data_IF_678503782208
#
_entry.id   IF_678503782208
#
_cell.length_a   1.000
_cell.length_b   1.000
_cell.length_c   1.000
_cell.angle_alpha   90.00
_cell.angle_beta   90.00
_cell.angle_gamma   90.00
#
_symmetry.space_group_name_H-M   'P 1'
#
loop_
_entity.id
_entity.type
_entity.pdbx_description
1 polymer ?
#
# COMPACT_ATOMS: atom_id res chain seq x y z
N UNK A 1 -9.44 11.50 21.07
CA UNK A 1 -9.22 10.67 19.63
C UNK A 1 -9.91 11.03 18.14
N UNK A 2 -9.83 11.67 17.56
CA UNK A 2 -10.90 11.89 16.69
C UNK A 2 -11.20 10.42 15.87
N UNK A 3 -12.15 11.16 14.81
CA UNK A 3 -13.22 9.88 14.32
C UNK A 3 -12.35 8.71 13.53
N UNK A 4 -12.58 8.00 12.76
CA UNK A 4 -11.69 7.75 11.70
C UNK A 4 -12.31 7.84 10.79
N UNK A 5 -13.03 8.57 10.53
CA UNK A 5 -13.85 8.89 9.36
C UNK A 5 -14.28 10.16 9.47
N UNK A 6 -13.35 10.79 8.17
CA UNK A 6 -14.28 11.90 8.23
C UNK A 6 -15.83 12.15 8.10
N UNK A 7 -16.51 12.99 8.48
CA UNK A 7 -17.84 13.22 8.16
C UNK A 7 -18.01 14.10 7.14
N UNK A 8 -18.98 14.58 6.51
CA UNK A 8 -19.23 15.96 5.76
C UNK A 8 -18.81 15.86 4.02
N UNK A 9 -18.82 17.17 3.88
CA UNK A 9 -18.37 16.96 1.99
C UNK A 9 -17.19 17.41 2.14
N UNK A 10 -16.13 16.14 1.47
CA UNK A 10 -14.58 16.71 1.42
C UNK A 10 -14.43 16.41 -0.55
N UNK A 11 -13.18 17.16 -1.01
CA UNK A 11 -12.85 16.97 -1.79
C UNK A 11 -10.99 16.36 -2.25
N UNK A 12 -11.57 15.35 -2.44
CA UNK A 12 -9.91 14.58 -2.69
C UNK A 12 -10.12 14.26 -3.76
N UNK A 13 -7.91 13.99 -4.36
CA UNK A 13 -7.84 13.14 -5.21
C UNK A 13 -7.93 11.35 -4.78
N UNK A 14 -7.37 10.85 -6.23
CA UNK A 14 -7.57 9.55 -5.72
C UNK A 14 -6.84 8.78 -4.35
N UNK A 15 -5.52 9.33 -4.77
CA UNK A 15 -4.49 9.26 -3.39
C UNK A 15 -4.98 9.43 -1.77
N UNK A 16 -5.82 10.09 -1.91
CA UNK A 16 -6.18 10.44 -0.32
C UNK A 16 -7.22 10.17 -0.22
N UNK A 17 -8.32 9.61 -1.04
CA UNK A 17 -9.43 8.82 -1.13
C UNK A 17 -9.05 7.82 -0.75
N UNK A 18 -8.19 6.90 -1.43
CA UNK A 18 -7.79 5.59 -0.48
C UNK A 18 -6.99 5.82 0.15
N UNK A 19 -6.34 6.86 0.73
CA UNK A 19 -6.10 6.72 2.17
C UNK A 19 -7.29 6.58 3.45
N UNK A 20 -8.31 7.33 3.15
CA UNK A 20 -9.28 7.14 3.66
C UNK A 20 -10.49 6.29 3.98
N UNK A 21 -10.29 6.06 2.87
CA UNK A 21 -11.09 4.35 2.59
C UNK A 21 -10.35 3.29 3.20
N UNK A 22 -9.27 3.40 3.28
CA UNK A 22 -8.10 2.55 4.16
C UNK A 22 -8.74 2.47 5.74
N UNK A 23 -8.40 4.24 6.16
CA UNK A 23 -9.13 4.36 7.60
C UNK A 23 -10.64 4.10 7.90
N UNK A 24 -11.16 4.77 6.64
CA UNK A 24 -12.67 3.41 7.33
C UNK A 24 -12.69 2.99 7.33
N UNK A 25 -12.29 1.47 6.67
CA UNK A 25 -12.29 0.26 6.68
C UNK A 25 -11.81 -0.54 7.94
N UNK A 26 -11.20 0.54 9.05
CA UNK A 26 -10.54 0.20 10.40
C UNK A 26 -8.49 -0.15 10.02
N UNK A 27 -8.06 0.07 8.87
CA UNK A 27 -6.43 0.69 8.94
C UNK A 27 -5.38 0.94 9.88
N UNK A 28 -5.12 0.22 10.60
CA UNK A 28 -4.05 0.95 11.82
C UNK A 28 -2.94 0.99 11.66
N UNK A 29 -2.35 0.45 10.79
CA UNK A 29 -0.66 0.27 10.50
C UNK A 29 -0.80 0.20 9.09
N UNK A 30 0.78 0.96 8.39
CA UNK A 30 0.94 1.47 7.35
C UNK A 30 2.74 1.28 7.29
N UNK A 31 3.07 0.91 6.54
CA UNK A 31 4.53 0.78 6.22
C UNK A 31 4.91 1.02 4.60
N UNK A 32 5.66 2.12 4.28
CA UNK A 32 5.80 1.98 3.14
C UNK A 32 7.25 3.18 2.50
N UNK A 33 7.49 3.08 1.37
CA UNK A 33 8.96 3.95 0.73
C UNK A 33 8.04 4.86 -0.07
N UNK A 34 8.88 5.91 -0.03
CA UNK A 34 8.65 7.15 -0.88
C UNK A 34 8.26 6.99 -2.72
N UNK A 35 7.56 6.72 -3.11
CA UNK A 35 7.77 6.62 -4.52
C UNK A 35 6.86 7.37 -5.19
N UNK A 36 6.55 8.13 -6.16
CA UNK A 36 6.26 8.93 -7.25
C UNK A 36 5.11 7.91 -8.31
N UNK A 37 3.81 8.07 -8.60
CA UNK A 37 2.67 8.36 -7.89
C UNK A 37 2.37 8.00 -6.75
N UNK A 38 2.58 7.62 -5.48
CA UNK A 38 1.84 6.80 -4.41
C UNK A 38 2.01 7.57 -3.60
N UNK A 39 3.05 8.26 -3.03
CA UNK A 39 3.51 9.61 -2.04
C UNK A 39 2.38 9.98 -0.95
N UNK A 40 1.15 10.51 -1.62
CA UNK A 40 0.44 11.73 -1.33
C UNK A 40 -0.38 10.81 -0.39
N UNK A 41 -0.02 8.84 -0.66
CA UNK A 41 -1.16 8.30 0.25
C UNK A 41 -0.11 8.06 1.81
N UNK A 42 0.75 8.02 1.35
CA UNK A 42 2.01 7.91 2.44
C UNK A 42 1.67 9.06 3.41
N UNK A 43 1.89 10.60 2.81
CA UNK A 43 1.64 11.91 3.15
C UNK A 43 0.39 11.83 4.43
N UNK A 44 -0.30 11.39 3.67
CA UNK A 44 -2.07 11.29 4.23
C UNK A 44 -1.98 10.45 5.27
N UNK A 45 -1.43 9.27 5.06
CA UNK A 45 -1.12 8.00 6.20
C UNK A 45 -0.52 8.63 7.77
N UNK A 46 0.40 9.12 7.30
CA UNK A 46 1.17 9.67 8.06
C UNK A 46 0.50 10.73 9.35
N UNK A 47 0.22 11.91 8.60
CA UNK A 47 -0.77 12.57 9.50
C UNK A 47 -2.56 11.87 9.78
N UNK A 48 -2.85 11.14 9.60
CA UNK A 48 -4.01 10.90 9.98
C UNK A 48 -3.97 9.16 10.77
N UNK A 49 -3.17 8.55 10.80
CA UNK A 49 -2.59 7.39 11.38
C UNK A 49 -2.70 7.71 12.87
N UNK A 50 -1.74 8.73 13.45
CA UNK A 50 -1.59 9.24 15.03
C UNK A 50 -2.83 10.01 15.31
N UNK A 51 -3.66 10.48 14.70
CA UNK A 51 -4.70 10.69 15.41
C UNK A 51 -6.07 9.59 15.89
N UNK A 52 -5.55 8.68 15.40
CA UNK A 52 -6.33 7.31 15.52
C UNK A 52 -5.97 6.43 16.07
N UNK A 53 -4.59 6.41 16.58
CA UNK A 53 -3.76 5.80 17.43
C UNK A 53 -3.42 4.43 16.32
N UNK A 54 -3.10 4.61 15.71
CA UNK A 54 -2.66 3.79 14.68
C UNK A 54 -0.93 4.13 14.24
N UNK A 55 -0.27 3.60 13.74
CA UNK A 55 0.99 3.59 13.30
C UNK A 55 1.56 3.71 12.22
N UNK A 56 2.00 4.95 11.68
CA UNK A 56 3.29 4.87 10.42
C UNK A 56 4.54 4.52 10.03
N UNK A 57 5.03 4.01 9.50
CA UNK A 57 6.68 3.84 9.34
C UNK A 57 7.17 4.12 7.99
N UNK A 58 7.76 5.12 7.66
CA UNK A 58 8.31 5.53 6.05
C UNK A 58 9.70 4.29 6.78
N UNK A 59 9.38 3.30 5.80
CA UNK A 59 10.69 2.50 5.59
C UNK A 59 12.00 2.75 4.70
N UNK A 60 13.04 1.99 4.94
CA UNK A 60 14.36 2.11 3.89
C UNK A 60 13.92 2.22 2.82
N UNK A 61 13.06 0.59 2.03
CA UNK A 61 12.93 0.52 1.28
C UNK A 61 11.47 -0.24 0.92
N UNK A 62 10.93 -1.25 -0.38
CA UNK A 62 9.68 -1.59 -0.67
C UNK A 62 9.66 -2.83 0.27
N UNK A 63 10.77 -3.48 0.33
CA UNK A 63 11.05 -4.83 0.29
C UNK A 63 10.78 -4.65 2.49
N UNK A 64 11.48 -3.79 2.97
CA UNK A 64 11.16 -3.46 4.49
C UNK A 64 9.63 -3.13 4.61
N UNK A 65 9.12 -2.39 3.83
CA UNK A 65 7.76 -2.06 4.00
C UNK A 65 6.85 -3.38 3.73
N UNK A 66 7.14 -4.32 2.66
CA UNK A 66 6.43 -5.35 2.77
C UNK A 66 6.14 -6.09 3.69
N UNK A 67 7.41 -6.45 4.89
CA UNK A 67 8.06 -7.69 5.68
C UNK A 67 7.12 -7.05 6.59
N UNK A 68 7.45 -5.32 7.04
CA UNK A 68 7.35 -4.62 8.06
C UNK A 68 5.21 -4.39 7.88
N UNK A 69 4.83 -4.92 7.00
CA UNK A 69 3.36 -4.86 7.37
C UNK A 69 2.34 -6.20 7.78
N UNK A 70 3.27 -7.26 6.74
CA UNK A 70 2.80 -8.40 6.90
C UNK A 70 3.02 -9.28 8.62
N UNK A 71 4.77 -8.83 8.91
CA UNK A 71 4.85 -8.59 10.86
C UNK A 71 3.70 -8.08 11.71
N UNK A 72 3.00 -6.84 11.27
CA UNK A 72 1.83 -5.86 11.77
C UNK A 72 0.91 -7.00 11.70
N UNK A 73 0.53 -7.77 10.21
CA UNK A 73 -1.05 -8.26 10.15
C UNK A 73 -1.42 -9.27 10.95
N UNK A 74 0.16 -9.99 10.82
CA UNK A 74 0.20 -11.32 12.13
C UNK A 74 -0.12 -10.90 13.40
N UNK A 75 0.07 -9.81 14.02
CA UNK A 75 -0.38 -9.42 15.40
C UNK A 75 -2.14 -9.21 15.35
N UNK A 76 -2.82 -9.21 14.43
CA UNK A 76 -3.94 -8.77 13.84
C UNK A 76 -4.38 -7.27 13.51
N UNK A 77 -3.55 -6.40 13.04
CA UNK A 77 -3.36 -5.20 13.02
C UNK A 77 -4.23 -5.27 11.38
N UNK A 78 -5.03 -4.23 10.95
CA UNK A 78 -5.38 -4.36 9.94
C UNK A 78 -4.15 -3.31 9.11
N UNK A 79 -3.37 -3.51 8.05
CA UNK A 79 -2.63 -2.96 7.21
C UNK A 79 -2.64 -3.25 5.78
N UNK A 80 -1.82 -1.79 5.55
CA UNK A 80 -1.61 -1.11 4.17
C UNK A 80 -0.50 -0.84 3.58
N UNK A 81 -0.08 -0.90 2.73
CA UNK A 81 1.31 0.16 1.70
C UNK A 81 0.61 0.65 0.83
N UNK A 82 1.50 1.51 -0.19
CA UNK A 82 1.53 2.01 -1.38
C UNK A 82 2.28 1.85 -1.73
N UNK A 83 2.50 1.84 -3.22
CA UNK A 83 3.80 1.89 -4.12
C UNK A 83 3.19 1.77 -5.41
N UNK A 84 4.56 1.75 -6.75
CA UNK A 84 3.72 1.48 -8.01
C UNK A 84 5.13 0.62 -8.66
N UNK A 85 5.14 0.30 -9.82
CA UNK A 85 5.58 -0.47 -10.54
C UNK A 85 6.79 -1.19 -9.96
N UNK A 86 7.70 -0.41 -10.05
CA UNK A 86 9.53 -0.88 -9.08
C UNK A 86 9.24 -1.28 -8.05
N UNK A 87 8.47 -0.65 -7.24
CA UNK A 87 8.44 -1.16 -5.69
C UNK A 87 7.66 -2.33 -5.81
N UNK A 88 6.54 -2.64 -6.39
CA UNK A 88 5.53 -3.57 -6.81
C UNK A 88 6.49 -5.18 -6.85
N UNK A 89 7.37 -4.54 -8.34
CA UNK A 89 8.41 -5.68 -8.49
C UNK A 89 9.20 -6.43 -7.34
N UNK A 90 9.72 -5.46 -6.13
CA UNK A 90 10.59 -5.57 -5.03
C UNK A 90 9.98 -6.41 -3.97
N UNK A 91 8.36 -5.81 -3.74
CA UNK A 91 7.43 -6.63 -2.95
C UNK A 91 6.89 -8.29 -3.21
N UNK A 92 7.51 -8.23 -4.17
CA UNK A 92 7.16 -9.86 -4.96
C UNK A 92 7.55 -10.85 -4.25
N UNK A 93 8.45 -10.99 -3.58
CA UNK A 93 9.29 -11.84 -2.96
C UNK A 93 7.51 -12.35 -1.59
N UNK A 94 7.77 -11.11 -1.08
CA UNK A 94 7.07 -10.31 0.32
C UNK A 94 5.63 -10.85 0.02
N UNK A 95 5.02 -10.93 -0.70
CA UNK A 95 3.77 -11.07 -1.50
C UNK A 95 3.45 -12.48 -1.36
N UNK A 96 4.44 -13.12 -1.74
CA UNK A 96 4.40 -14.42 -1.35
C UNK A 96 4.77 -15.13 -0.56
N UNK A 97 5.21 -14.79 0.65
CA UNK A 97 5.24 -15.08 1.93
C UNK A 97 4.26 -14.75 2.95
N UNK A 98 3.01 -13.76 2.36
CA UNK A 98 1.97 -13.24 2.61
C UNK A 98 0.75 -13.85 2.31
N UNK A 99 0.79 -14.60 1.34
CA UNK A 99 0.21 -15.34 0.62
C UNK A 99 0.18 -16.89 1.18
N UNK A 100 1.70 -17.39 1.51
CA UNK A 100 1.69 -18.56 2.15
C UNK A 100 1.45 -18.69 3.82
N UNK A 101 1.41 -17.82 4.24
CA UNK A 101 1.02 -17.75 5.49
C UNK A 101 -0.43 -17.56 5.78
N UNK A 102 -1.45 -16.64 4.44
CA UNK A 102 -2.33 -16.46 4.48
C UNK A 102 -2.60 -15.28 5.32
N UNK A 103 -1.62 -14.05 5.84
CA UNK A 103 -1.56 -12.80 6.69
C UNK A 103 -2.74 -11.49 5.58
N UNK A 104 -3.51 -11.31 6.11
CA UNK A 104 -4.41 -10.49 4.84
C UNK A 104 -3.38 -8.92 5.35
N UNK A 105 -3.59 -7.83 4.00
CA UNK A 105 -2.82 -7.11 3.43
C UNK A 105 -3.28 -6.16 2.41
N UNK A 106 -3.04 -5.06 2.55
CA UNK A 106 -3.62 -4.43 1.33
C UNK A 106 -2.66 -3.51 0.68
N UNK A 107 -1.99 -3.92 -0.24
CA UNK A 107 -1.06 -3.41 -1.28
C UNK A 107 -1.48 -2.23 -2.47
N UNK A 108 -1.77 -0.90 -2.41
CA UNK A 108 -2.01 0.18 -3.34
C UNK A 108 -1.26 0.75 -4.26
N UNK A 109 -1.53 0.05 -5.40
CA UNK A 109 -0.20 -0.47 -6.64
C UNK A 109 -0.81 1.08 -7.38
N UNK A 110 0.12 2.32 -7.67
CA UNK A 110 -0.73 3.81 -8.08
C UNK A 110 0.01 3.77 -9.42
N UNK A 111 -0.16 3.00 -10.63
CA UNK A 111 0.24 2.37 -11.68
C UNK A 111 0.95 3.94 -12.40
N UNK A 112 2.19 3.57 -12.81
CA UNK A 112 2.67 4.71 -13.94
C UNK A 112 3.42 4.22 -14.95
N UNK A 113 3.87 5.38 -15.72
CA UNK A 113 4.37 4.46 -16.92
C UNK A 113 6.02 3.70 -16.64
N UNK A 114 5.93 2.73 -17.66
CA UNK A 114 6.65 1.80 -17.17
C UNK A 114 7.42 1.35 -18.56
N UNK A 115 8.32 0.49 -19.19
CA UNK A 115 8.94 -0.51 -18.24
C UNK A 115 10.51 -0.06 -17.09
N UNK A 116 10.77 -0.55 -16.10
CA UNK A 116 11.67 0.08 -15.08
C UNK A 116 11.12 0.79 -14.72
N UNK A 117 12.47 2.56 -14.11
CA UNK A 117 12.12 3.47 -14.68
C UNK A 117 10.62 4.19 -14.77
N UNK A 118 10.57 3.69 -16.11
CA UNK A 118 9.53 4.16 -17.17
C UNK A 118 9.17 5.98 -16.88
N UNK A 119 8.25 6.39 -17.00
CA UNK A 119 7.59 7.51 -16.93
C UNK A 119 7.04 8.12 -15.96
N UNK A 120 7.73 8.56 -14.42
CA UNK A 120 7.19 8.27 -13.47
C UNK A 120 5.91 9.44 -13.06
N UNK A 121 5.82 10.74 -14.06
CA UNK A 121 4.58 11.24 -13.62
C UNK A 121 3.47 11.09 -14.84
N UNK A 122 3.60 10.04 -15.67
CA UNK A 122 2.79 9.80 -16.94
C UNK A 122 1.82 8.61 -16.36
N UNK A 123 0.82 8.45 -16.68
CA UNK A 123 0.58 7.29 -16.18
C UNK A 123 -0.35 6.30 -16.88
N UNK A 124 -0.21 4.98 -16.41
CA UNK A 124 0.25 3.39 -16.95
C UNK A 124 -0.71 2.44 -16.54
N UNK A 125 -1.43 1.30 -17.43
CA UNK A 125 -1.96 0.48 -16.84
C UNK A 125 -1.67 -0.97 -17.02
N UNK A 126 -0.20 -1.17 -16.96
CA UNK A 126 0.97 -2.22 -17.53
C UNK A 126 1.02 -3.15 -16.60
N UNK A 127 0.57 -2.82 -15.51
CA UNK A 127 1.00 -3.54 -14.09
C UNK A 127 0.43 -5.06 -13.67
N UNK A 128 -0.77 -4.56 -14.69
CA UNK A 128 -1.89 -5.84 -14.40
C UNK A 128 -1.36 -7.01 -14.56
N UNK A 129 -0.41 -7.43 -15.33
CA UNK A 129 0.46 -8.97 -15.44
C UNK A 129 0.93 -9.51 -14.42
N UNK A 130 1.73 -7.95 -13.86
CA UNK A 130 2.78 -7.96 -12.69
C UNK A 130 1.87 -8.21 -11.25
N UNK A 131 1.18 -7.88 -11.08
CA UNK A 131 0.12 -7.65 -9.78
C UNK A 131 -0.62 -9.41 -9.59
N UNK A 132 -1.17 -9.61 -10.98
CA UNK A 132 -1.57 -10.56 -10.67
C UNK A 132 -0.74 -11.94 -10.56
N UNK A 133 0.31 -12.01 -11.16
CA UNK A 133 1.22 -13.30 -11.78
C UNK A 133 2.72 -12.75 -11.13
N UNK A 134 3.04 -12.00 -10.56
CA UNK A 134 4.27 -11.44 -10.83
C UNK A 134 5.33 -12.81 -9.24
N UNK A 135 4.52 -13.12 -8.44
CA UNK A 135 5.46 -14.19 -7.50
C UNK A 135 5.46 -15.69 -8.08
N UNK A 136 6.46 -16.13 -7.31
CA UNK A 136 6.74 -17.71 -7.95
C UNK A 136 5.37 -18.58 -7.20
N UNK A 137 5.22 -19.90 -7.72
CA UNK A 137 4.62 -20.74 -7.42
C UNK A 137 3.11 -20.63 -7.90
N UNK A 138 2.33 -21.16 -7.35
CA UNK A 138 0.52 -21.12 -7.59
C UNK A 138 0.29 -20.51 -6.27
N UNK A 139 -0.81 -19.09 -6.88
CA UNK A 139 -1.26 -18.65 -5.62
C UNK A 139 -2.69 -17.84 -6.85
N UNK A 140 -3.56 -17.36 -5.10
CA UNK A 140 -4.86 -16.48 -6.05
C UNK A 140 -4.67 -15.25 -5.28
N UNK A 141 -4.72 -14.32 -5.83
CA UNK A 141 -5.24 -12.95 -5.29
C UNK A 141 -6.24 -12.13 -5.47
N UNK A 142 -6.43 -11.06 -4.72
CA UNK A 142 -7.52 -9.93 -5.74
C UNK A 142 -6.64 -9.02 -6.13
N UNK A 143 -6.47 -9.12 -7.21
CA UNK A 143 -5.91 -7.87 -8.10
C UNK A 143 -6.76 -7.72 -9.50
#
# INVERSE_FOLDING_TARGET
>A
MTKPVLTGRHFFYGNHACAEGALAAGCTFFGGYPITPSSEIAERMARRLPEIGGIFLQMEDEIASITAILGASATGAKVMTATSGPGLSLMLEGIGLGIMEELPCVIVNVQRGGPSTGLPTLVGQQDMMQARWGSHGDYAIIA
#
